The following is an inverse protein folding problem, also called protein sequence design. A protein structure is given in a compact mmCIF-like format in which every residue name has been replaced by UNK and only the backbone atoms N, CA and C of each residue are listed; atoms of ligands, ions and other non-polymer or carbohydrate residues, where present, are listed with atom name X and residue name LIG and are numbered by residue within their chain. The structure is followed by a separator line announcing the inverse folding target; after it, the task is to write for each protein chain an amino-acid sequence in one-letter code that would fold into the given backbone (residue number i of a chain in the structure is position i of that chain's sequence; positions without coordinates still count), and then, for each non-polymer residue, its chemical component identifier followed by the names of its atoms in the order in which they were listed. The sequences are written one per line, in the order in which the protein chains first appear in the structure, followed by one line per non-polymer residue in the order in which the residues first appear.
data_IF_146211706124
#
_entry.id   IF_146211706124
#
_cell.length_a   1.000
_cell.length_b   1.000
_cell.length_c   1.000
_cell.angle_alpha   90.00
_cell.angle_beta   90.00
_cell.angle_gamma   90.00
#
_symmetry.space_group_name_H-M   'P 1'
#
loop_
_entity.id
_entity.type
_entity.pdbx_description
1 polymer ?
#
# COMPACT_ATOMS: atom_id res chain seq x y z
N UNK A 1 -16.61 34.16 -12.81
CA UNK A 1 -16.39 34.92 -13.41
C UNK A 1 -14.71 34.99 -13.80
N UNK A 2 -14.40 34.69 -14.86
CA UNK A 2 -12.92 34.62 -14.94
C UNK A 2 -12.08 35.29 -15.07
N UNK A 3 -12.36 36.81 -15.57
CA UNK A 3 -11.92 38.30 -15.18
C UNK A 3 -12.10 38.24 -14.38
N UNK A 4 -12.45 37.98 -13.19
CA UNK A 4 -12.60 38.57 -11.80
C UNK A 4 -11.74 37.81 -11.24
N UNK A 5 -11.47 36.33 -11.61
CA UNK A 5 -10.13 35.76 -10.80
C UNK A 5 -8.87 35.95 -11.31
N UNK A 6 -9.12 36.35 -12.22
CA UNK A 6 -7.74 36.57 -13.00
C UNK A 6 -7.23 38.09 -12.41
N UNK A 7 -8.04 38.90 -12.35
CA UNK A 7 -7.88 40.46 -11.84
C UNK A 7 -7.19 39.94 -10.56
N UNK A 8 -7.95 39.38 -9.26
CA UNK A 8 -8.01 39.08 -8.14
C UNK A 8 -6.23 38.18 -8.07
N UNK A 9 -6.47 37.21 -8.69
CA UNK A 9 -4.92 36.83 -8.76
C UNK A 9 -3.49 37.76 -8.87
N UNK A 10 -3.84 38.47 -9.94
CA UNK A 10 -2.75 39.59 -10.65
C UNK A 10 -2.66 40.15 -9.44
N UNK A 11 -3.54 40.91 -8.86
CA UNK A 11 -3.48 42.26 -7.44
C UNK A 11 -3.42 41.58 -6.35
N UNK A 12 -2.70 40.05 -6.40
CA UNK A 12 -2.57 39.84 -4.61
C UNK A 12 -3.98 38.76 -3.52
N UNK A 13 -5.18 39.03 -4.26
CA UNK A 13 -6.17 38.74 -3.49
C UNK A 13 -6.11 37.23 -2.92
N UNK A 14 -5.07 36.23 -3.04
CA UNK A 14 -5.19 34.89 -2.82
C UNK A 14 -4.07 35.13 -1.59
N UNK A 15 -2.79 36.03 -1.56
CA UNK A 15 -2.23 36.19 -0.17
C UNK A 15 -3.23 36.50 0.81
N UNK A 16 -3.47 37.65 0.36
CA UNK A 16 -5.49 38.15 1.78
C UNK A 16 -5.80 37.33 2.25
N UNK A 17 -6.55 36.36 1.04
CA UNK A 17 -7.26 35.35 1.52
C UNK A 17 -6.60 34.35 1.93
N UNK A 18 -5.67 33.94 2.08
CA UNK A 18 -4.81 33.30 2.60
C UNK A 18 -4.59 33.35 4.43
N UNK A 19 -4.04 34.82 4.60
CA UNK A 19 -4.31 34.81 5.73
C UNK A 19 -5.52 35.30 6.49
N UNK A 20 -6.74 35.31 5.79
CA UNK A 20 -8.15 35.85 6.55
C UNK A 20 -7.98 34.08 7.02
N UNK A 21 -8.07 32.80 5.89
CA UNK A 21 -8.03 31.38 5.84
C UNK A 21 -7.07 30.93 7.15
N UNK A 22 -6.04 31.69 7.37
CA UNK A 22 -4.87 31.00 8.43
C UNK A 22 -4.87 31.34 9.60
N UNK A 23 -5.60 32.81 10.01
CA UNK A 23 -4.87 34.09 11.11
C UNK A 23 -6.19 34.21 11.07
N UNK A 24 -7.47 34.57 10.81
CA UNK A 24 -8.42 35.28 11.30
C UNK A 24 -9.19 34.24 12.64
N UNK A 25 -9.45 34.54 13.64
CA UNK A 25 -10.17 34.94 14.54
C UNK A 25 -11.54 34.14 14.85
N UNK A 26 -11.99 34.39 13.53
CA UNK A 26 -13.80 34.39 13.96
C UNK A 26 -13.96 33.45 12.24
N UNK A 27 -14.06 31.94 13.02
CA UNK A 27 -14.30 30.34 11.82
C UNK A 27 -15.11 31.01 10.84
N UNK A 28 -16.56 31.57 10.95
CA UNK A 28 -17.52 31.56 9.96
C UNK A 28 -16.62 32.36 8.85
N UNK A 29 -16.15 33.41 9.42
CA UNK A 29 -15.14 34.44 7.94
C UNK A 29 -13.85 32.97 7.21
N UNK A 30 -13.23 32.03 7.87
CA UNK A 30 -12.66 31.43 7.49
C UNK A 30 -12.89 30.18 6.77
N UNK A 31 -14.59 30.03 7.26
CA UNK A 31 -15.03 29.30 5.87
C UNK A 31 -15.96 29.56 4.88
N UNK A 32 -15.84 30.81 4.51
CA UNK A 32 -16.24 31.81 3.91
C UNK A 32 -15.50 32.00 2.38
N UNK A 33 -14.13 32.34 3.53
CA UNK A 33 -13.28 32.08 2.59
C UNK A 33 -12.81 30.70 1.73
N UNK A 34 -12.14 29.37 2.64
CA UNK A 34 -12.27 27.88 1.80
C UNK A 34 -13.43 28.27 0.59
N UNK A 35 -14.75 28.68 1.09
CA UNK A 35 -15.97 28.50 0.03
C UNK A 35 -15.60 29.51 -1.01
N UNK A 36 -14.92 30.58 -1.11
CA UNK A 36 -14.28 31.21 -2.19
C UNK A 36 -13.14 30.71 -2.77
N UNK A 37 -12.56 29.82 -2.12
CA UNK A 37 -10.99 29.51 -2.41
C UNK A 37 -11.72 27.94 -3.44
N UNK A 38 -12.53 27.34 -3.57
CA UNK A 38 -13.41 26.13 -4.07
C UNK A 38 -14.18 26.90 -5.14
N UNK A 39 -14.97 27.78 -4.96
CA UNK A 39 -15.34 28.62 -5.85
C UNK A 39 -14.14 29.44 -7.10
N UNK A 40 -13.32 29.45 -6.63
CA UNK A 40 -12.63 30.40 -7.86
C UNK A 40 -11.08 28.72 -8.55
N UNK A 41 -10.79 27.98 -7.94
CA UNK A 41 -10.22 26.43 -7.69
C UNK A 41 -11.00 25.51 -9.21
N UNK A 42 -12.64 26.07 -9.31
CA UNK A 42 -13.37 25.77 -10.56
C UNK A 42 -13.63 26.72 -11.66
N UNK A 43 -12.98 27.62 -11.51
CA UNK A 43 -13.02 27.88 -13.03
C UNK A 43 -12.07 27.74 -13.66
N UNK A 44 -12.66 27.68 -14.94
CA UNK A 44 -12.35 26.48 -16.69
C UNK A 44 -10.71 26.71 -16.57
N UNK A 45 -10.80 27.93 -16.86
CA UNK A 45 -9.42 28.58 -17.02
C UNK A 45 -8.29 29.17 -16.30
N UNK A 46 -8.71 29.45 -15.36
CA UNK A 46 -7.43 30.15 -14.15
C UNK A 46 -7.65 29.09 -12.78
N UNK A 47 -8.82 28.13 -12.67
CA UNK A 47 -8.63 27.89 -11.73
C UNK A 47 -7.48 26.47 -11.29
N UNK A 48 -6.87 26.22 -12.14
CA UNK A 48 -5.68 25.31 -12.14
C UNK A 48 -5.18 25.80 -11.60
N UNK A 49 -4.60 26.82 -12.08
CA UNK A 49 -3.55 27.54 -11.46
C UNK A 49 -3.88 28.73 -10.25
N UNK A 50 -4.97 28.60 -9.70
CA UNK A 50 -5.19 29.13 -8.57
C UNK A 50 -4.58 27.70 -7.50
N UNK A 51 -5.41 26.96 -7.85
CA UNK A 51 -5.28 25.68 -7.15
C UNK A 51 -4.08 25.00 -7.10
N UNK A 52 -2.54 25.30 -7.90
CA UNK A 52 -1.09 25.35 -7.94
C UNK A 52 -0.53 26.27 -6.76
N UNK A 53 -0.87 27.80 -7.18
CA UNK A 53 -0.80 28.48 -6.35
C UNK A 53 -1.12 28.60 -4.75
N UNK A 54 -2.25 28.07 -4.52
CA UNK A 54 -2.32 27.56 -2.82
C UNK A 54 -1.72 26.42 -2.41
N UNK A 55 -1.63 25.20 -3.16
CA UNK A 55 -0.77 24.00 -2.85
C UNK A 55 0.72 24.75 -2.99
N UNK A 56 1.17 25.68 -2.72
CA UNK A 56 2.40 26.30 -2.28
C UNK A 56 2.41 26.35 -0.69
N UNK A 57 1.16 26.40 -0.53
CA UNK A 57 0.91 27.07 0.66
C UNK A 57 0.59 25.77 1.75
N UNK A 58 -0.43 25.51 1.38
CA UNK A 58 -1.04 24.70 2.04
C UNK A 58 -1.22 23.32 1.42
N UNK A 59 -1.04 21.89 2.42
CA UNK A 59 -1.26 20.24 1.57
C UNK A 59 -2.78 20.31 0.64
N UNK A 60 -1.82 19.74 -0.36
CA UNK A 60 -3.72 19.19 -1.61
C UNK A 60 -4.30 19.24 -0.96
N UNK A 61 -4.75 18.15 0.38
CA UNK A 61 -5.61 17.82 0.86
C UNK A 61 -6.90 18.90 1.69
N UNK A 62 -6.59 20.05 2.19
CA UNK A 62 -7.12 21.67 2.11
C UNK A 62 -7.89 22.07 0.66
N UNK A 63 -7.21 21.77 -0.21
CA UNK A 63 -7.64 21.78 -1.45
C UNK A 63 -8.89 20.65 -2.22
N UNK A 64 -8.84 19.83 -1.62
CA UNK A 64 -9.90 18.59 -1.67
C UNK A 64 -11.52 19.09 -0.65
N UNK A 65 -10.73 19.13 0.81
CA UNK A 65 -11.27 20.22 2.17
C UNK A 65 -12.31 21.02 1.55
N UNK A 66 -11.51 22.22 1.18
CA UNK A 66 -12.50 23.24 0.96
C UNK A 66 -13.87 23.19 0.05
N UNK A 67 -13.35 22.53 -1.28
CA UNK A 67 -14.17 21.94 -2.06
C UNK A 67 -15.64 21.24 -2.18
N UNK A 68 -15.57 20.42 -0.60
CA UNK A 68 -16.24 19.31 -0.44
C UNK A 68 -16.91 19.89 1.03
N UNK A 69 -16.41 20.55 1.60
CA UNK A 69 -16.72 20.99 3.04
C UNK A 69 -15.82 21.77 3.49
N UNK A 70 -16.38 23.66 3.21
CA UNK A 70 -15.51 24.55 3.89
C UNK A 70 -15.11 24.58 4.90
N UNK A 71 -16.56 24.46 6.66
CA UNK A 71 -16.35 23.99 7.80
C UNK A 71 -15.25 23.39 8.06
N UNK A 72 -15.57 21.60 7.51
CA UNK A 72 -14.54 21.02 7.46
C UNK A 72 -12.72 21.26 7.03
N UNK A 73 -12.97 21.40 6.28
CA UNK A 73 -11.33 22.80 5.76
C UNK A 73 -10.58 23.00 7.17
N UNK A 74 -11.80 24.15 7.48
CA UNK A 74 -11.11 24.70 8.94
C UNK A 74 -11.31 24.07 9.84
N UNK A 75 -11.90 22.72 10.28
CA UNK A 75 -11.41 22.16 11.05
C UNK A 75 -10.52 21.27 11.10
N UNK A 76 -10.25 20.75 10.29
CA UNK A 76 -8.65 20.19 9.70
C UNK A 76 -7.75 20.76 9.79
N UNK A 77 -7.68 22.31 9.39
CA UNK A 77 -6.84 22.93 9.75
C UNK A 77 -6.32 23.20 11.32
N UNK A 78 -7.25 23.49 11.79
CA UNK A 78 -7.26 23.54 13.23
C UNK A 78 -6.97 22.29 14.11
N UNK A 79 -7.30 21.44 13.35
CA UNK A 79 -6.89 19.71 14.16
C UNK A 79 -5.56 19.40 13.90
N UNK A 80 -4.96 18.58 14.73
CA UNK A 80 -3.35 17.72 14.53
C UNK A 80 -3.95 16.42 13.86
N UNK A 81 -2.92 16.40 12.54
CA UNK A 81 -3.04 15.08 12.04
C UNK A 81 -1.77 14.20 11.68
N UNK A 82 -1.71 12.88 12.00
CA UNK A 82 -0.93 11.84 11.43
C UNK A 82 -1.84 11.11 11.41
N UNK A 83 -1.74 10.88 9.36
CA UNK A 83 -1.92 10.09 8.35
C UNK A 83 -1.63 9.83 7.31
N UNK A 84 -1.33 8.66 6.57
CA UNK A 84 -1.29 8.47 5.13
C UNK A 84 -1.61 9.75 3.96
N UNK A 85 -2.03 10.93 4.41
CA UNK A 85 -2.47 12.01 3.52
C UNK A 85 -2.31 13.13 3.93
N UNK A 86 -2.04 13.25 5.23
CA UNK A 86 -1.15 14.20 5.72
C UNK A 86 -0.92 13.83 7.01
N UNK A 87 0.06 14.63 7.30
CA UNK A 87 1.07 15.20 8.68
C UNK A 87 0.92 16.92 8.60
N UNK A 88 0.07 16.74 9.60
CA UNK A 88 -0.42 18.37 10.11
C UNK A 88 -0.67 18.36 11.37
N UNK A 89 0.40 19.60 11.76
CA UNK A 89 0.82 19.79 13.96
C UNK A 89 1.09 21.30 14.02
N UNK A 90 0.89 21.86 15.13
CA UNK A 90 1.16 22.99 15.70
C UNK A 90 1.82 23.94 14.95
N UNK A 91 3.36 23.08 15.01
CA UNK A 91 4.41 23.53 13.84
C UNK A 91 4.15 24.11 12.86
N UNK A 92 3.13 23.09 11.86
CA UNK A 92 3.25 23.43 10.46
C UNK A 92 2.25 24.36 10.30
N UNK A 93 1.21 24.50 11.54
CA UNK A 93 0.46 25.59 11.28
C UNK A 93 0.85 26.89 11.41
N UNK A 94 1.58 26.93 12.57
CA UNK A 94 2.45 28.63 12.71
C UNK A 94 3.04 28.54 11.50
N UNK A 95 3.99 27.72 11.19
CA UNK A 95 4.61 28.08 10.30
C UNK A 95 3.57 28.86 8.58
N UNK A 96 2.78 28.40 8.40
CA UNK A 96 2.10 28.58 7.39
C UNK A 96 1.52 29.74 7.57
N UNK A 97 0.72 29.60 9.19
CA UNK A 97 0.29 31.03 9.20
C UNK A 97 1.38 32.29 9.54
N UNK A 98 2.43 32.28 9.81
CA UNK A 98 3.26 33.03 9.89
C UNK A 98 4.18 33.67 8.51
N UNK A 99 4.29 32.77 7.60
CA UNK A 99 5.13 32.61 6.20
C UNK A 99 3.77 33.42 5.45
N UNK A 100 2.33 33.60 5.75
CA UNK A 100 1.42 34.01 4.84
C UNK A 100 1.20 35.64 5.47
N UNK A 101 1.42 35.02 6.86
CA UNK A 101 0.82 36.73 7.24
C UNK A 101 2.17 37.92 7.14
N UNK A 102 3.94 37.31 7.02
CA UNK A 102 4.51 38.29 6.43
C UNK A 102 4.47 38.58 5.31
N UNK A 103 4.85 37.51 3.92
CA UNK A 103 4.46 37.66 3.00
C UNK A 103 3.16 38.94 2.59
N UNK A 104 1.73 38.93 3.19
CA UNK A 104 0.71 39.79 2.97
C UNK A 104 1.22 40.88 3.44
N UNK A 105 2.05 40.90 4.20
CA UNK A 105 1.95 42.26 5.01
C UNK A 105 3.40 43.04 4.14
N UNK A 106 3.91 41.94 3.68
CA UNK A 106 5.23 42.79 2.26
C UNK A 106 4.50 43.38 1.41
N UNK A 107 3.77 42.29 1.00
CA UNK A 107 3.11 42.86 -0.26
C UNK A 107 1.77 43.90 0.11
N UNK A 108 1.42 43.98 0.92
CA UNK A 108 0.45 44.94 1.62
C UNK A 108 0.82 46.65 1.13
N UNK A 109 2.50 46.85 1.81
CA UNK A 109 3.58 48.21 1.92
C UNK A 109 3.37 47.92 0.59
N UNK A 110 4.06 47.70 -0.01
CA UNK A 110 3.81 47.90 -1.75
C UNK A 110 2.97 47.79 -2.06
N UNK A 111 1.84 47.79 -2.17
CA UNK A 111 0.28 48.04 -2.94
C UNK A 111 0.00 49.79 -2.50
N UNK A 112 -0.04 49.57 -0.81
CA UNK A 112 -0.05 51.62 -0.20
C UNK A 112 0.93 51.91 -1.24
N UNK A 113 1.98 51.88 -1.29
CA UNK A 113 2.77 52.86 -2.63
C UNK A 113 2.29 52.59 -3.84
N UNK A 114 2.37 51.59 -4.37
CA UNK A 114 1.80 51.81 -5.56
C UNK A 114 0.59 50.43 -5.82
N UNK A 115 -0.56 51.17 -6.43
CA UNK A 115 -1.85 50.36 -5.72
C UNK A 115 -1.91 49.60 -7.07
N UNK A 116 -1.07 49.53 -8.46
CA UNK A 116 -1.02 49.28 -9.75
C UNK A 116 -0.23 47.75 -9.66
N UNK A 117 0.95 47.93 -8.63
CA UNK A 117 1.71 46.48 -8.25
C UNK A 117 0.58 45.15 -8.64
N UNK A 118 1.26 44.63 -9.78
CA UNK A 118 0.91 42.68 -9.24
C UNK A 118 1.75 41.78 -8.78
N UNK A 119 1.06 41.68 -7.62
CA UNK A 119 1.43 40.26 -7.09
C UNK A 119 2.44 38.92 -7.78
N UNK A 120 3.53 38.83 -7.71
CA UNK A 120 3.70 37.53 -7.75
C UNK A 120 4.75 36.86 -7.00
N UNK A 121 4.58 35.46 -7.03
CA UNK A 121 5.31 34.77 -6.36
C UNK A 121 6.38 33.94 -6.64
N UNK A 122 7.31 33.62 -6.82
CA UNK A 122 8.66 33.04 -7.01
C UNK A 122 8.33 31.36 -7.51
N UNK A 123 8.88 31.12 -8.66
CA UNK A 123 8.57 30.06 -9.05
C UNK A 123 8.71 28.81 -8.22
N UNK A 124 9.85 28.61 -7.72
CA UNK A 124 10.66 27.68 -6.80
C UNK A 124 9.61 28.06 -5.39
N UNK A 125 9.15 28.94 -4.95
CA UNK A 125 8.51 28.85 -4.03
C UNK A 125 7.47 27.80 -3.27
N UNK A 126 8.06 27.37 -2.37
CA UNK A 126 6.64 26.89 -1.81
C UNK A 126 7.19 26.74 0.34
N UNK A 127 6.16 26.76 0.84
CA UNK A 127 6.03 26.74 2.01
C UNK A 127 6.88 24.77 2.61
N UNK A 128 8.03 25.26 2.95
CA UNK A 128 8.53 24.00 4.14
C UNK A 128 7.97 23.97 5.31
N UNK A 129 6.82 22.79 5.35
CA UNK A 129 6.61 22.92 6.66
C UNK A 129 6.92 21.63 7.63
N UNK A 130 7.47 21.26 8.65
CA UNK A 130 7.95 20.50 9.67
C UNK A 130 7.83 19.21 8.94
N UNK A 131 7.75 17.85 9.67
CA UNK A 131 8.64 16.61 9.44
C UNK A 131 8.25 15.63 7.97
N UNK A 132 7.05 16.30 7.13
CA UNK A 132 6.75 15.71 6.13
C UNK A 132 8.00 15.91 5.08
N UNK A 133 9.02 16.39 5.31
CA UNK A 133 10.09 17.06 4.20
C UNK A 133 11.36 15.59 4.23
N UNK A 134 11.04 14.80 4.93
CA UNK A 134 11.89 13.89 5.53
C UNK A 134 11.34 12.60 5.11
N UNK A 135 10.36 12.49 5.10
CA UNK A 135 9.24 11.39 4.55
C UNK A 135 9.09 11.01 3.03
N UNK A 136 8.99 10.04 2.91
CA UNK A 136 9.23 9.19 1.49
C UNK A 136 7.39 8.97 1.49
N UNK A 137 7.00 10.07 0.18
CA UNK A 137 5.77 9.83 -0.07
C UNK A 137 5.71 9.69 -2.11
N UNK A 138 4.62 9.10 -2.12
CA UNK A 138 4.34 8.74 -3.93
C UNK A 138 3.03 8.89 -3.54
N UNK A 139 2.71 9.75 -4.45
CA UNK A 139 1.14 10.01 -5.08
C UNK A 139 0.34 10.61 -4.12
N UNK A 140 1.06 11.75 -2.87
CA UNK A 140 0.92 12.75 -1.83
C UNK A 140 0.34 11.56 -0.93
N UNK A 141 0.84 9.75 -0.44
CA UNK A 141 0.65 9.12 0.16
C UNK A 141 2.10 9.30 0.92
N UNK A 142 1.81 9.25 2.68
CA UNK A 142 3.05 9.03 3.04
C UNK A 142 3.44 7.75 3.37
N UNK A 143 4.47 7.27 2.81
CA UNK A 143 4.91 5.15 2.69
C UNK A 143 4.74 4.91 4.37
N UNK A 144 5.73 5.48 5.23
CA UNK A 144 5.80 4.88 6.36
C UNK A 144 4.15 5.04 7.22
N UNK A 145 3.38 5.68 7.24
CA UNK A 145 2.53 5.94 7.87
C UNK A 145 1.53 5.03 6.91
N UNK A 146 1.53 4.84 5.91
CA UNK A 146 0.28 3.98 5.11
C UNK A 146 0.87 2.40 5.36
N UNK A 147 1.72 2.04 5.84
CA UNK A 147 2.11 0.68 5.82
C UNK A 147 2.22 0.38 7.47
N UNK A 148 2.01 1.52 8.24
CA UNK A 148 1.50 1.28 9.79
C UNK A 148 0.40 1.10 9.72
N UNK A 149 -0.83 1.92 9.13
CA UNK A 149 -2.20 1.77 8.89
C UNK A 149 -2.36 1.54 7.63
N UNK A 150 -2.57 0.00 7.00
CA UNK A 150 -3.17 -0.55 5.84
C UNK A 150 -4.33 -0.49 5.67
N UNK A 151 -5.16 -0.56 6.36
CA UNK A 151 -6.30 -0.41 6.78
C UNK A 151 -7.32 1.48 6.30
N UNK A 152 -6.03 2.39 5.76
CA UNK A 152 -6.44 3.64 5.94
C UNK A 152 -7.10 3.51 4.38
N UNK A 153 -9.01 4.74 4.69
CA UNK A 153 -9.47 4.56 3.24
C UNK A 153 -9.10 5.75 2.55
N UNK A 154 -7.72 5.84 1.54
CA UNK A 154 -7.50 6.62 0.72
C UNK A 154 -8.39 7.47 -0.03
N UNK A 155 -8.49 8.61 -0.35
CA UNK A 155 -9.21 9.09 -1.24
C UNK A 155 -9.19 9.10 -2.09
N UNK A 156 -7.93 9.01 -2.87
CA UNK A 156 -7.51 8.52 -4.66
C UNK A 156 -6.59 7.52 -4.49
N UNK A 157 -7.25 6.37 -3.99
CA UNK A 157 -6.54 5.27 -3.95
C UNK A 157 -5.94 4.53 -5.73
N UNK A 158 -7.06 4.69 -7.09
CA UNK A 158 -6.30 4.36 -8.07
C UNK A 158 -4.92 5.46 -8.58
N UNK A 159 -5.11 6.70 -7.81
CA UNK A 159 -3.93 7.76 -8.47
C UNK A 159 -2.68 7.71 -7.96
N UNK A 160 -3.05 6.75 -6.21
CA UNK A 160 -2.07 6.02 -5.61
C UNK A 160 -1.29 5.00 -6.66
N UNK A 161 -2.59 3.73 -6.79
CA UNK A 161 -2.14 2.89 -7.16
C UNK A 161 -0.97 3.12 -8.75
N UNK A 162 -1.24 3.96 -9.29
CA UNK A 162 -0.55 4.34 -10.54
C UNK A 162 0.38 4.91 -10.28
N UNK A 163 0.83 5.83 -9.31
CA UNK A 163 2.09 6.49 -8.82
C UNK A 163 3.01 5.38 -8.09
N UNK A 164 2.62 4.48 -7.30
CA UNK A 164 3.04 3.76 -6.58
C UNK A 164 3.54 2.53 -7.27
N UNK A 165 3.03 2.15 -8.74
CA UNK A 165 3.62 1.19 -9.53
C UNK A 165 4.45 1.67 -10.47
N UNK A 166 4.16 2.92 -11.46
CA UNK A 166 5.22 3.96 -11.79
C UNK A 166 6.79 3.84 -10.63
N UNK A 167 6.53 4.02 -9.40
CA UNK A 167 7.44 4.84 -8.62
C UNK A 167 8.75 3.24 -8.37
N UNK A 168 8.04 2.11 -8.44
CA UNK A 168 8.29 1.05 -8.32
C UNK A 168 9.10 0.51 -9.49
N UNK A 169 8.44 0.65 -10.56
CA UNK A 169 9.17 -0.41 -12.14
C UNK A 169 10.33 0.81 -12.01
N UNK A 170 10.51 2.16 -11.96
CA UNK A 170 11.33 3.09 -12.20
C UNK A 170 13.02 2.17 -10.94
N UNK A 171 12.45 1.86 -9.89
CA UNK A 171 13.24 1.56 -9.31
C UNK A 171 13.78 -0.14 -9.33
N UNK A 172 12.92 -0.83 -10.00
CA UNK A 172 13.70 -2.05 -10.79
C UNK A 172 14.49 -1.85 -11.95
N UNK A 173 14.44 -1.14 -12.78
CA UNK A 173 14.73 -0.99 -14.16
C UNK A 173 16.38 -0.03 -13.39
N UNK A 174 16.90 0.25 -12.51
CA UNK A 174 17.95 0.54 -11.73
C UNK A 174 18.87 -0.43 -11.57
N UNK A 175 19.91 -0.31 -11.61
CA UNK A 175 21.10 -1.42 -11.26
C UNK A 175 21.24 -1.62 -9.65
N UNK A 176 21.78 -0.39 -8.74
CA UNK A 176 21.82 -0.07 -7.61
C UNK A 176 20.67 0.34 -7.08
N UNK A 177 19.06 0.48 -7.13
CA UNK A 177 18.29 0.98 -6.23
C UNK A 177 18.71 1.11 -4.76
N UNK A 178 18.45 2.28 -4.05
CA UNK A 178 18.39 2.80 -2.84
C UNK A 178 17.72 1.35 -2.33
N UNK A 179 18.19 0.82 -1.31
CA UNK A 179 17.39 -0.42 -0.69
C UNK A 179 16.78 -0.49 0.38
N UNK A 180 16.43 0.80 1.20
CA UNK A 180 15.50 1.04 2.17
C UNK A 180 14.53 1.15 1.13
N UNK A 181 14.43 2.41 -0.28
CA UNK A 181 13.70 2.95 -0.61
C UNK A 181 12.82 2.34 -1.21
N UNK A 182 13.56 1.08 -1.85
CA UNK A 182 12.84 -0.44 -2.80
C UNK A 182 12.18 -1.01 -1.60
N UNK A 183 12.61 -1.30 -0.65
CA UNK A 183 11.64 -2.23 0.36
C UNK A 183 10.68 -1.36 0.86
N UNK A 184 10.53 0.19 1.15
CA UNK A 184 9.53 0.72 1.48
C UNK A 184 8.33 0.59 0.64
N UNK A 185 9.03 0.93 -0.47
CA UNK A 185 8.18 1.14 -1.89
C UNK A 185 7.33 -0.77 -1.69
N UNK A 186 8.21 -1.55 -1.99
CA UNK A 186 7.53 -2.96 -2.29
C UNK A 186 6.38 -3.46 -1.00
N UNK A 187 6.85 -2.86 0.44
CA UNK A 187 6.07 -3.34 1.56
C UNK A 187 5.07 -2.37 1.59
N UNK A 188 4.63 -0.83 0.54
CA UNK A 188 3.51 -0.36 0.50
C UNK A 188 2.86 -0.87 -0.55
N UNK A 189 3.29 -1.28 -1.43
CA UNK A 189 2.62 -2.14 -2.68
C UNK A 189 1.84 -3.52 -2.41
N UNK A 190 2.85 -4.41 -1.10
CA UNK A 190 2.31 -5.31 -1.08
C UNK A 190 0.99 -4.69 0.25
N UNK A 191 1.25 -4.07 1.09
CA UNK A 191 -0.07 -3.99 1.58
C UNK A 191 -1.25 -2.97 0.94
N UNK A 192 -0.92 -2.36 -0.03
CA UNK A 192 -1.83 -2.05 -0.60
C UNK A 192 -3.13 -3.13 -1.30
N UNK A 193 -2.29 -4.03 -1.74
CA UNK A 193 -2.98 -5.27 -3.22
C UNK A 193 -4.02 -6.22 -1.47
N UNK A 194 -3.06 -6.42 -0.28
CA UNK A 194 -3.42 -6.73 0.88
C UNK A 194 -4.74 -5.60 1.48
N UNK A 195 -4.58 -4.58 1.56
CA UNK A 195 -5.93 -4.68 2.00
C UNK A 195 -7.11 -3.87 1.08
N UNK A 196 -6.58 -3.91 0.17
CA UNK A 196 -7.88 -3.19 -1.11
C UNK A 196 -7.21 -4.24 -2.91
N UNK A 197 -7.94 -6.01 -2.10
CA UNK A 197 -7.35 -6.81 -3.44
C UNK A 197 -7.98 -6.09 -5.16
N UNK A 198 -9.28 -5.47 -4.88
CA UNK A 198 -10.00 -5.27 -6.17
C UNK A 198 -9.16 -4.31 -6.62
N UNK A 199 -7.90 -3.37 -6.27
CA UNK A 199 -7.23 -2.71 -7.08
C UNK A 199 -6.21 -3.17 -8.64
N UNK A 200 -6.49 -4.80 -7.86
CA UNK A 200 -5.45 -5.71 -8.99
C UNK A 200 -5.58 -5.66 -9.98
N UNK A 201 -7.29 -5.62 -10.11
CA UNK A 201 -7.67 -5.66 -11.79
C UNK A 201 -7.49 -4.62 -12.53
N UNK A 202 -6.93 -3.16 -12.20
CA UNK A 202 -6.87 -1.99 -12.98
C UNK A 202 -5.28 -2.28 -13.40
N UNK A 203 -4.02 -3.84 -12.21
CA UNK A 203 -3.10 -3.56 -12.56
C UNK A 203 -2.41 -3.80 -14.51
N UNK A 204 -3.58 -5.19 -15.14
CA UNK A 204 -3.22 -5.41 -16.27
C UNK A 204 -3.01 -4.02 -17.57
N UNK A 205 -4.03 -3.10 -17.35
CA UNK A 205 -4.03 -2.10 -18.29
C UNK A 205 -3.02 -1.26 -18.02
N UNK A 206 -2.40 -1.20 -16.87
CA UNK A 206 -0.87 -0.19 -16.78
C UNK A 206 0.18 -0.55 -17.27
N UNK A 207 0.19 -2.02 -17.76
CA UNK A 207 1.65 -2.67 -18.38
C UNK A 207 2.89 -2.64 -17.74
N UNK A 208 2.46 -2.50 -16.19
CA UNK A 208 3.85 -2.55 -15.88
C UNK A 208 4.26 -4.10 -14.77
N UNK A 209 2.84 -5.24 -15.67
CA UNK A 209 3.88 -6.58 -15.50
C UNK A 209 4.88 -7.08 -15.89
N UNK A 210 5.20 -6.67 -17.47
CA UNK A 210 6.56 -7.32 -17.78
C UNK A 210 7.84 -6.97 -17.78
N UNK A 211 7.71 -5.58 -16.69
CA UNK A 211 8.77 -4.93 -16.04
C UNK A 211 9.26 -5.83 -14.61
N UNK A 212 8.23 -6.18 -13.90
CA UNK A 212 7.97 -6.40 -13.03
C UNK A 212 8.48 -8.14 -12.92
N UNK A 213 8.25 -8.79 -14.15
CA UNK A 213 8.36 -10.16 -13.95
C UNK A 213 10.29 -10.15 -14.76
N UNK A 214 10.34 -8.90 -15.21
CA UNK A 214 11.69 -9.38 -16.14
C UNK A 214 12.63 -9.19 -14.54
N UNK A 215 12.44 -8.24 -13.95
CA UNK A 215 13.32 -7.58 -12.75
C UNK A 215 13.69 -9.23 -11.60
N UNK A 216 13.14 -10.62 -12.00
CA UNK A 216 13.19 -11.43 -11.57
C UNK A 216 14.92 -12.16 -12.00
N UNK A 217 15.17 -11.35 -13.04
CA UNK A 217 16.41 -12.01 -13.69
C UNK A 217 17.48 -10.79 -13.14
N UNK A 218 17.44 -10.08 -12.59
CA UNK A 218 18.15 -8.63 -12.50
C UNK A 218 19.49 -8.96 -11.06
N UNK A 219 20.44 -8.83 -11.65
CA UNK A 219 22.00 -9.19 -10.52
C UNK A 219 21.58 -8.74 -9.07
N UNK A 220 21.07 -7.66 -8.84
CA UNK A 220 20.98 -7.05 -7.46
C UNK A 220 20.01 -7.66 -7.07
N UNK A 221 20.16 -8.76 -5.83
CA UNK A 221 19.45 -9.60 -5.30
C UNK A 221 18.29 -9.09 -4.47
N UNK A 222 17.83 -8.21 -4.53
CA UNK A 222 16.88 -6.55 -3.78
C UNK A 222 15.83 -7.49 -4.63
N UNK A 223 16.26 -6.40 -5.75
CA UNK A 223 15.36 -6.51 -6.81
C UNK A 223 14.38 -7.61 -6.73
N UNK A 224 14.89 -9.06 -7.27
CA UNK A 224 14.28 -10.32 -7.51
C UNK A 224 13.11 -10.48 -6.23
N UNK A 225 13.49 -10.31 -5.09
CA UNK A 225 13.21 -10.17 -3.57
C UNK A 225 11.57 -9.36 -3.75
N UNK A 226 11.98 -8.03 -4.09
CA UNK A 226 10.56 -7.16 -4.36
C UNK A 226 9.54 -7.31 -5.42
N UNK A 227 10.51 -7.67 -6.23
CA UNK A 227 9.61 -8.75 -7.60
C UNK A 227 8.57 -9.38 -7.18
N UNK A 228 9.07 -10.89 -6.59
CA UNK A 228 8.36 -11.97 -6.49
C UNK A 228 7.43 -11.44 -5.14
N UNK A 229 7.54 -10.50 -4.34
CA UNK A 229 6.90 -10.50 -3.67
C UNK A 229 5.46 -9.62 -3.74
N UNK A 230 5.42 -8.63 -4.82
CA UNK A 230 4.71 -7.92 -5.96
C UNK A 230 3.40 -9.09 -6.50
N UNK A 231 4.31 -9.83 -7.29
CA UNK A 231 3.85 -10.86 -8.32
C UNK A 231 2.93 -11.73 -7.47
N UNK A 232 3.40 -12.40 -5.80
CA UNK A 232 2.63 -13.36 -4.93
C UNK A 232 1.47 -12.87 -4.46
N UNK A 233 1.29 -10.95 -4.89
CA UNK A 233 -0.10 -10.78 -4.09
C UNK A 233 -0.87 -10.64 -5.55
N UNK A 234 -0.18 -10.25 -6.76
CA UNK A 234 -1.47 -10.50 -7.78
C UNK A 234 -1.46 -11.69 -8.34
N UNK A 235 -1.23 -12.62 -8.40
CA UNK A 235 -1.18 -14.20 -8.06
C UNK A 235 -2.97 -14.43 -7.91
N UNK A 236 -2.65 -14.00 -6.59
CA UNK A 236 -4.42 -13.70 -5.82
C UNK A 236 -5.94 -13.43 -7.55
N UNK A 237 -4.74 -12.34 -7.67
CA UNK A 237 -6.33 -11.74 -8.55
C UNK A 237 -6.12 -12.67 -10.38
N UNK A 238 -7.24 -13.06 -10.81
CA UNK A 238 -7.48 -13.83 -12.24
C UNK A 238 -7.17 -12.56 -13.41
N UNK A 239 -7.04 -11.42 -13.03
CA UNK A 239 -6.83 -10.81 -14.77
C UNK A 239 -5.29 -10.32 -14.86
N UNK A 240 -4.42 -10.22 -13.42
CA UNK A 240 -3.27 -10.32 -13.29
C UNK A 240 -3.07 -11.72 -13.68
N UNK A 241 -3.30 -12.66 -13.52
CA UNK A 241 -3.15 -14.33 -13.61
C UNK A 241 -3.17 -14.31 -15.46
N UNK A 242 -4.27 -13.66 -15.93
CA UNK A 242 -4.66 -14.10 -17.35
C UNK A 242 -3.38 -13.18 -17.81
N UNK A 243 -3.87 -11.77 -17.65
CA UNK A 243 -2.00 -11.19 -18.23
C UNK A 243 -0.74 -11.86 -18.17
N UNK A 244 -0.51 -12.51 -17.14
CA UNK A 244 0.74 -12.87 -17.21
C UNK A 244 0.96 -14.81 -17.79
N UNK A 245 -0.28 -14.78 -18.29
CA UNK A 245 -0.40 -16.37 -19.09
C UNK A 245 0.04 -15.88 -20.31
N UNK A 246 0.18 -14.35 -21.16
CA UNK A 246 0.33 -13.79 -22.29
C UNK A 246 1.55 -13.58 -22.38
N UNK A 247 2.34 -13.58 -21.24
CA UNK A 247 3.87 -12.68 -21.00
C UNK A 247 4.63 -14.21 -20.57
N UNK A 248 5.84 -14.35 -20.41
CA UNK A 248 7.12 -14.51 -19.99
C UNK A 248 7.23 -14.84 -18.27
N UNK A 249 6.87 -15.72 -18.06
CA UNK A 249 6.24 -15.48 -15.73
C UNK A 249 6.93 -16.68 -15.60
N UNK A 250 6.73 -17.64 -16.03
CA UNK A 250 7.20 -18.98 -15.44
C UNK A 250 9.40 -19.03 -15.44
N UNK A 251 10.03 -18.75 -16.13
CA UNK A 251 11.09 -18.95 -16.74
C UNK A 251 11.57 -17.44 -15.53
N UNK A 252 11.22 -16.22 -15.28
CA UNK A 252 11.71 -15.37 -14.46
C UNK A 252 11.68 -15.67 -12.92
N UNK A 253 10.13 -16.28 -12.73
CA UNK A 253 9.85 -16.90 -11.30
C UNK A 253 11.16 -17.80 -10.95
N UNK A 254 10.90 -18.66 -11.63
CA UNK A 254 12.24 -19.96 -11.36
C UNK A 254 13.47 -19.34 -11.33
N UNK A 255 13.85 -18.42 -12.21
CA UNK A 255 15.12 -17.37 -11.49
C UNK A 255 14.87 -16.54 -10.41
N UNK A 256 13.89 -16.11 -9.77
CA UNK A 256 14.09 -15.43 -9.07
C UNK A 256 14.04 -16.46 -7.51
N UNK A 257 13.41 -18.21 -7.73
CA UNK A 257 13.62 -18.82 -7.07
C UNK A 257 15.22 -19.28 -6.45
N UNK A 258 15.44 -19.79 -7.92
CA UNK A 258 17.45 -19.78 -8.07
C UNK A 258 18.03 -18.93 -7.10
N UNK A 259 17.83 -17.77 -7.07
CA UNK A 259 18.74 -16.89 -6.39
C UNK A 259 18.46 -16.34 -5.16
N UNK A 260 17.49 -16.52 -5.13
CA UNK A 260 16.82 -16.39 -3.28
C UNK A 260 16.05 -17.36 -2.77
N UNK A 261 16.64 -18.10 -1.84
CA UNK A 261 16.38 -19.21 -1.28
C UNK A 261 15.29 -19.07 0.27
N UNK A 262 15.44 -16.97 0.29
CA UNK A 262 14.65 -17.02 1.60
C UNK A 262 13.32 -16.80 1.18
N UNK A 263 12.91 -16.41 -0.30
CA UNK A 263 11.77 -16.49 -1.13
C UNK A 263 11.32 -17.26 -1.55
N UNK A 264 11.68 -18.47 -1.65
CA UNK A 264 11.21 -19.76 -2.44
C UNK A 264 9.63 -20.31 -2.06
N UNK A 265 9.54 -19.96 -0.50
CA UNK A 265 8.22 -20.09 0.29
C UNK A 265 7.06 -19.19 -0.82
N UNK A 266 7.10 -18.04 -0.76
CA UNK A 266 5.92 -16.94 -1.20
C UNK A 266 5.67 -17.21 -2.83
N UNK A 267 7.40 -17.48 -3.49
CA UNK A 267 7.30 -17.73 -4.69
C UNK A 267 6.28 -19.45 -5.25
N UNK A 268 6.84 -20.58 -4.59
CA UNK A 268 5.84 -21.40 -4.64
C UNK A 268 4.05 -20.86 -4.39
N UNK A 269 4.04 -20.50 -2.87
CA UNK A 269 2.47 -20.01 -2.99
C UNK A 269 2.35 -19.25 -4.15
N UNK A 270 2.82 -18.33 -5.41
CA UNK A 270 2.16 -17.94 -6.14
C UNK A 270 2.05 -19.11 -6.94
N UNK A 271 3.04 -19.74 -7.25
CA UNK A 271 2.75 -20.39 -8.56
C UNK A 271 1.32 -21.35 -8.40
N UNK A 272 1.53 -21.75 -7.12
CA UNK A 272 -0.16 -22.43 -6.91
C UNK A 272 -1.26 -21.72 -7.43
N UNK A 273 -1.58 -20.77 -6.98
CA UNK A 273 -2.01 -19.38 -7.46
C UNK A 273 -2.71 -19.14 -8.37
N UNK A 274 -1.10 -18.98 -9.30
CA UNK A 274 -1.68 -19.20 -10.49
C UNK A 274 -1.77 -20.30 -11.34
N UNK A 275 -1.41 -21.77 -10.78
CA UNK A 275 -1.96 -22.95 -12.04
C UNK A 275 -3.25 -22.91 -11.39
N UNK A 276 -4.00 -22.78 -10.42
CA UNK A 276 -5.37 -23.14 -9.65
C UNK A 276 -6.39 -22.21 -10.70
N UNK A 277 -5.52 -20.92 -11.43
CA UNK A 277 -6.70 -20.41 -12.32
C UNK A 277 -6.83 -21.21 -13.63
N UNK A 278 -6.38 -22.36 -13.96
CA UNK A 278 -6.17 -23.29 -15.12
C UNK A 278 -5.79 -22.92 -16.36
N UNK A 279 -4.55 -21.89 -16.73
CA UNK A 279 -4.13 -20.68 -17.40
C UNK A 279 -3.08 -22.18 -18.40
N UNK A 280 -4.37 -22.63 -19.42
CA UNK A 280 -3.27 -23.84 -20.09
C UNK A 280 -1.66 -23.11 -20.56
N UNK A 281 -1.65 -21.63 -21.29
CA UNK A 281 -0.39 -21.12 -21.55
C UNK A 281 1.14 -20.71 -20.35
N UNK A 282 0.30 -20.77 -19.57
CA UNK A 282 1.17 -21.18 -17.69
C UNK A 282 1.77 -22.38 -18.07
N UNK A 283 1.30 -23.41 -18.01
CA UNK A 283 1.20 -25.23 -17.94
C UNK A 283 2.63 -25.39 -19.35
N UNK A 284 1.98 -24.78 -20.75
CA UNK A 284 3.42 -24.96 -21.38
C UNK A 284 4.68 -23.85 -21.00
N UNK A 285 4.38 -23.11 -20.50
CA UNK A 285 5.52 -22.19 -20.19
C UNK A 285 6.50 -22.92 -18.85
N UNK A 286 5.61 -23.26 -17.63
CA UNK A 286 6.07 -24.62 -16.84
C UNK A 286 7.10 -25.66 -17.58
N UNK A 287 6.44 -26.41 -18.39
CA UNK A 287 6.95 -27.46 -19.12
C UNK A 287 8.46 -27.08 -20.18
N UNK A 288 8.05 -25.95 -20.60
CA UNK A 288 9.33 -25.16 -21.51
C UNK A 288 10.35 -24.43 -20.37
N UNK A 289 10.41 -24.58 -19.16
CA UNK A 289 11.28 -23.91 -18.57
C UNK A 289 11.86 -25.14 -17.30
N UNK A 290 11.65 -26.16 -17.47
CA UNK A 290 11.61 -27.42 -16.38
C UNK A 290 11.28 -27.15 -15.17
N UNK A 291 10.00 -26.44 -15.02
CA UNK A 291 9.49 -25.81 -13.43
C UNK A 291 9.40 -27.41 -12.93
N UNK A 292 8.66 -28.46 -14.02
CA UNK A 292 8.15 -29.43 -12.77
C UNK A 292 9.30 -30.16 -12.18
N UNK A 293 10.50 -30.67 -13.04
CA UNK A 293 11.83 -31.04 -12.54
C UNK A 293 12.64 -30.67 -11.19
N UNK A 294 12.13 -29.04 -11.52
CA UNK A 294 12.74 -28.13 -10.62
C UNK A 294 12.38 -28.37 -8.91
N UNK A 295 10.74 -28.15 -8.95
CA UNK A 295 9.86 -28.32 -7.66
C UNK A 295 9.73 -29.44 -7.24
N UNK A 296 10.13 -30.93 -7.89
CA UNK A 296 10.68 -32.33 -7.53
C UNK A 296 11.78 -32.11 -6.64
N UNK A 297 12.96 -31.47 -7.69
CA UNK A 297 14.06 -31.47 -6.17
C UNK A 297 13.91 -30.58 -5.06
N UNK A 298 12.66 -29.23 -4.93
CA UNK A 298 12.78 -29.04 -3.89
C UNK A 298 11.82 -29.46 -2.86
N UNK A 299 11.15 -30.31 -3.54
CA UNK A 299 10.27 -31.45 -2.21
C UNK A 299 11.35 -32.53 -1.95
N UNK A 300 12.15 -32.77 -2.32
CA UNK A 300 13.47 -33.68 -1.69
C UNK A 300 13.80 -33.19 -0.57
N UNK A 301 13.82 -31.05 -0.54
CA UNK A 301 14.33 -30.92 0.21
C UNK A 301 15.25 -29.44 0.19
N UNK A 302 16.15 -29.79 -1.05
CA UNK A 302 17.00 -29.00 -1.51
C UNK A 302 16.84 -27.87 -1.81
N UNK A 303 17.03 -26.83 -1.42
CA UNK A 303 16.87 -25.42 -0.94
C UNK A 303 16.13 -24.70 -0.12
N UNK A 304 15.19 -25.94 0.56
CA UNK A 304 14.26 -25.32 1.80
C UNK A 304 15.02 -25.21 2.95
N UNK A 305 16.56 -25.14 2.90
CA UNK A 305 17.13 -25.04 4.29
C UNK A 305 17.08 -24.32 5.21
N UNK A 306 17.02 -23.13 4.89
CA UNK A 306 16.86 -21.80 5.26
C UNK A 306 15.40 -20.98 5.28
N UNK A 307 14.09 -21.66 5.20
CA UNK A 307 12.97 -21.56 5.18
C UNK A 307 12.33 -22.18 7.19
N UNK A 308 11.33 -21.30 7.09
CA UNK A 308 10.85 -21.35 8.42
C UNK A 308 9.57 -21.78 8.36
N UNK A 309 9.02 -22.30 7.34
CA UNK A 309 8.35 -24.02 6.94
C UNK A 309 8.13 -24.10 5.65
N UNK A 310 9.10 -25.23 5.75
CA UNK A 310 10.07 -26.05 4.46
C UNK A 310 8.55 -27.03 4.43
N UNK A 311 7.74 -27.50 5.59
CA UNK A 311 6.28 -28.07 5.60
C UNK A 311 5.23 -27.76 4.68
N UNK A 312 4.94 -26.27 4.97
CA UNK A 312 3.89 -25.49 4.18
C UNK A 312 4.67 -25.38 2.23
N UNK A 313 5.57 -24.64 2.41
CA UNK A 313 6.19 -24.86 0.82
C UNK A 313 6.31 -26.12 0.05
N UNK A 314 5.78 -27.16 0.66
CA UNK A 314 6.13 -28.50 0.17
C UNK A 314 4.60 -28.79 -0.38
N UNK A 315 3.65 -28.39 0.51
CA UNK A 315 2.14 -28.51 0.23
C UNK A 315 1.96 -27.43 -0.66
N UNK A 316 2.36 -26.42 -0.83
CA UNK A 316 2.08 -25.66 -2.40
C UNK A 316 2.70 -26.22 -3.41
N UNK A 317 3.81 -26.66 -3.32
CA UNK A 317 4.59 -27.48 -4.22
C UNK A 317 3.75 -28.45 -5.09
N UNK A 318 3.17 -29.43 -4.19
CA UNK A 318 2.24 -31.15 -4.47
C UNK A 318 0.55 -30.30 -4.93
N UNK A 319 -0.29 -28.83 -4.39
CA UNK A 319 -1.18 -28.23 -4.98
C UNK A 319 -0.60 -27.65 -6.46
N UNK A 320 0.45 -27.31 -6.63
CA UNK A 320 0.71 -26.43 -7.62
C UNK A 320 1.46 -27.84 -9.01
N UNK A 321 1.72 -28.84 -8.50
CA UNK A 321 1.74 -29.82 -9.75
C UNK A 321 0.76 -30.57 -10.01
N UNK A 322 -0.18 -30.85 -8.84
CA UNK A 322 -2.03 -31.15 -9.41
C UNK A 322 -2.61 -30.26 -10.00
N UNK A 323 -2.38 -29.14 -10.03
CA UNK A 323 -3.04 -28.44 -10.92
C UNK A 323 -2.70 -28.36 -12.06
N UNK A 324 -1.35 -28.19 -12.76
CA UNK A 324 -0.68 -28.72 -13.52
C UNK A 324 -1.17 -29.94 -14.13
N UNK A 325 -0.93 -30.70 -13.56
CA UNK A 325 -1.44 -32.35 -14.04
C UNK A 325 -3.16 -32.50 -14.39
N UNK A 326 -3.84 -31.65 -14.26
CA UNK A 326 -5.42 -31.61 -14.55
C UNK A 326 -5.51 -30.42 -15.82
N UNK A 327 -4.40 -30.06 -16.00
CA UNK A 327 -4.54 -29.22 -17.32
C UNK A 327 -5.09 -30.25 -18.70
N UNK A 328 -6.02 -29.80 -19.31
CA UNK A 328 -7.12 -31.00 -20.46
C UNK A 328 -5.68 -30.90 -21.87
N UNK A 329 -4.57 -30.25 -21.79
CA UNK A 329 -3.85 -29.71 -23.15
C UNK A 329 -2.40 -30.02 -22.43
N UNK A 330 -1.99 -30.08 -21.84
CA UNK A 330 -0.80 -30.32 -21.54
C UNK A 330 -0.28 -31.54 -20.11
N UNK A 331 -1.50 -31.56 -19.03
CA UNK A 331 -1.83 -32.55 -17.94
C UNK A 331 -1.47 -34.02 -18.30
N UNK A 332 -1.38 -34.48 -19.37
CA UNK A 332 -0.46 -36.19 -19.81
C UNK A 332 0.97 -36.01 -19.84
N UNK A 333 1.39 -34.73 -20.62
CA UNK A 333 2.93 -34.36 -20.01
C UNK A 333 3.07 -34.33 -18.73
N UNK A 334 2.76 -33.78 -18.44
CA UNK A 334 2.89 -33.54 -16.44
C UNK A 334 3.08 -34.08 -15.73
N UNK A 335 1.82 -35.50 -16.06
CA UNK A 335 1.92 -36.66 -15.66
C UNK A 335 3.04 -37.61 -15.84
N UNK A 336 3.33 -37.78 -17.34
CA UNK A 336 4.59 -38.32 -17.60
C UNK A 336 6.07 -38.02 -16.39
N UNK A 337 6.29 -36.83 -16.62
CA UNK A 337 7.43 -36.33 -15.81
C UNK A 337 7.34 -36.66 -14.28
N UNK A 338 5.77 -36.42 -13.61
CA UNK A 338 5.54 -37.07 -12.55
C UNK A 338 5.41 -38.41 -12.07
N UNK A 339 5.36 -39.01 -13.07
CA UNK A 339 5.02 -40.90 -13.11
C UNK A 339 6.51 -41.44 -12.97
N UNK A 340 7.39 -40.40 -13.09
CA UNK A 340 8.84 -41.23 -13.33
C UNK A 340 9.65 -40.96 -11.85
N UNK A 341 9.10 -39.97 -11.45
CA UNK A 341 9.72 -39.37 -10.21
C UNK A 341 9.17 -40.18 -8.78
N UNK A 342 10.51 -41.36 -7.99
CA UNK A 342 9.79 -41.88 -6.76
C UNK A 342 9.48 -41.03 -5.89
N UNK A 343 9.98 -39.87 -6.04
CA UNK A 343 9.50 -38.60 -5.29
C UNK A 343 7.70 -38.30 -4.93
N UNK A 344 7.84 -38.06 -6.65
CA UNK A 344 5.96 -37.81 -6.55
C UNK A 344 5.29 -38.81 -6.07
N UNK A 345 5.85 -40.05 -6.00
CA UNK A 345 4.95 -41.38 -5.67
C UNK A 345 4.87 -41.26 -4.06
N UNK A 346 5.43 -40.48 -3.13
CA UNK A 346 5.35 -40.46 -1.66
C UNK A 346 4.35 -39.25 -1.25
N UNK A 347 4.25 -38.39 -2.28
CA UNK A 347 3.32 -36.98 -1.70
C UNK A 347 2.17 -37.14 -2.16
N UNK A 348 2.07 -37.22 -3.98
CA UNK A 348 0.82 -37.59 -4.51
C UNK A 348 -0.47 -37.64 -3.72
N UNK A 349 -0.49 -39.00 -2.88
CA UNK A 349 -1.66 -39.38 -2.43
C UNK A 349 -2.04 -39.07 -0.74
N UNK A 350 -1.27 -37.92 0.15
CA UNK A 350 -1.02 -37.22 1.27
C UNK A 350 -2.21 -36.16 1.11
N UNK A 351 -3.04 -36.07 2.20
CA UNK A 351 -3.84 -34.96 2.60
C UNK A 351 -3.21 -34.04 3.22
N UNK A 352 -3.16 -32.48 2.44
CA UNK A 352 -2.65 -31.52 3.16
C UNK A 352 -3.06 -30.53 3.66
N UNK A 353 -4.32 -31.11 4.42
CA UNK A 353 -5.31 -29.98 5.88
C UNK A 353 -4.61 -30.50 6.86
N UNK A 354 -3.35 -31.32 6.88
CA UNK A 354 -2.73 -31.85 8.50
C UNK A 354 -1.79 -30.31 8.36
N UNK A 355 -1.44 -29.75 7.35
CA UNK A 355 -0.42 -29.16 7.46
C UNK A 355 -1.12 -27.40 8.07
N UNK A 356 -2.04 -27.33 8.75
CA UNK A 356 -2.86 -26.26 9.73
C UNK A 356 -1.84 -25.56 10.79
N UNK A 357 -0.46 -24.68 10.86
CA UNK A 357 -0.43 -23.85 11.77
C UNK A 357 -1.20 -23.62 13.02
N UNK A 358 -1.21 -24.40 14.15
CA UNK A 358 -2.48 -23.80 15.08
C UNK A 358 -2.27 -22.50 14.69
N UNK A 359 -3.41 -21.69 13.67
CA UNK A 359 -4.03 -20.46 14.37
C UNK A 359 -4.92 -20.34 15.69
N UNK A 360 -4.51 -20.03 16.92
CA UNK A 360 -5.30 -20.37 18.12
C UNK A 360 -6.33 -18.72 17.75
N UNK A 361 -7.48 -19.28 16.71
CA UNK A 361 -7.97 -18.34 16.61
C UNK A 361 -9.41 -17.99 17.92
N UNK A 362 -8.83 -17.20 19.27
CA UNK A 362 -9.67 -16.93 20.01
C UNK A 362 -10.53 -16.85 19.64
N UNK A 363 -12.26 -17.18 19.72
CA UNK A 363 -13.12 -16.60 19.12
C UNK A 363 -13.42 -15.45 19.57
N UNK A 364 -13.74 -14.10 18.77
CA UNK A 364 -14.52 -13.09 19.14
C UNK A 364 -15.39 -12.82 17.90
N UNK A 365 -16.41 -13.43 18.85
CA UNK A 365 -18.34 -13.26 17.90
C UNK A 365 -18.12 -11.73 18.53
N UNK A 366 -18.27 -10.63 17.58
CA UNK A 366 -18.61 -9.48 17.83
C UNK A 366 -20.09 -9.11 17.36
N UNK A 367 -21.19 -9.90 17.74
CA UNK A 367 -23.01 -9.36 17.68
C UNK A 367 -23.33 -8.15 18.19
N UNK A 368 -24.19 -7.17 17.67
CA UNK A 368 -24.06 -6.08 18.08
C UNK A 368 -25.18 -5.74 19.45
N UNK A 369 -24.54 -5.44 20.29
CA UNK A 369 -25.47 -4.78 21.42
C UNK A 369 -25.10 -4.57 23.02
N UNK A 370 -25.21 -3.07 23.33
CA UNK A 370 -25.00 -2.67 24.55
C UNK A 370 -24.01 -2.17 25.19
N UNK A 371 -23.49 -1.55 25.48
CA UNK A 371 -22.42 -0.76 26.37
C UNK A 371 -22.64 -1.20 28.12
N UNK A 372 -21.33 -0.99 28.89
CA UNK A 372 -21.12 -1.75 29.96
C UNK A 372 -20.13 -1.68 30.28
N UNK A 373 -19.39 -0.64 31.22
CA UNK A 373 -18.63 -0.70 31.91
C UNK A 373 -17.28 -1.55 32.07
N UNK A 374 -16.04 -1.78 31.80
CA UNK A 374 -14.73 -2.70 32.43
C UNK A 374 -13.76 -1.84 32.58
N UNK A 375 -13.34 -1.59 33.76
CA UNK A 375 -12.44 -0.98 34.75
C UNK A 375 -11.26 -2.10 34.32
N UNK A 376 -9.90 -1.58 33.73
CA UNK A 376 -8.52 -2.44 33.52
C UNK A 376 -8.24 -3.09 34.41
N UNK A 377 -7.56 -3.86 34.78
CA UNK A 377 -7.04 -5.54 35.49
C UNK A 377 -5.95 -5.95 34.99
N UNK A 378 -4.76 -5.37 35.63
CA UNK A 378 -3.52 -5.85 34.73
C UNK A 378 -3.07 -7.58 35.39
N UNK A 379 -2.09 -8.18 34.30
CA UNK A 379 -2.46 -9.99 34.63
C UNK A 379 -1.15 -10.34 35.67
N UNK A 380 -1.68 -11.01 36.59
CA UNK A 380 -0.77 -11.80 37.31
C UNK A 380 -1.50 -13.44 37.90
N UNK A 381 -1.43 -14.48 37.37
CA UNK A 381 -0.83 -15.95 38.41
C UNK A 381 -1.18 -16.86 37.78
N UNK A 382 0.35 -17.59 37.65
CA UNK A 382 0.79 -18.69 37.26
C UNK A 382 -0.35 -19.77 38.20
N UNK A 383 -0.80 -20.95 37.11
CA UNK A 383 -1.13 -21.90 37.96
C UNK A 383 -0.31 -22.72 38.37
N UNK A 384 -0.14 -23.43 39.99
CA UNK A 384 0.07 -24.91 40.23
C UNK A 384 -0.39 -25.62 40.34
N UNK A 385 0.24 -27.13 40.09
CA UNK A 385 -0.15 -28.40 39.74
C UNK A 385 -0.22 -29.29 40.90
N UNK A 386 -1.33 -29.16 41.48
CA UNK A 386 -1.60 -30.37 42.35
C UNK A 386 -3.10 -30.47 42.34
N UNK A 387 -3.84 -31.86 42.45
CA UNK A 387 -5.17 -31.67 42.27
C UNK A 387 -5.33 -31.51 44.34
N UNK A 388 -6.68 -31.09 44.42
CA UNK A 388 -7.22 -31.25 45.40
C UNK A 388 -7.65 -31.99 46.48
N UNK A 389 -7.30 -32.63 48.38
CA UNK A 389 -7.86 -33.61 49.07
C UNK A 389 -9.61 -33.16 49.01
N UNK A 390 -10.29 -34.50 49.47
CA UNK A 390 -11.65 -34.74 49.58
C UNK A 390 -11.36 -34.93 51.67
N UNK A 391 -12.59 -34.07 51.75
CA UNK A 391 -12.54 -34.33 53.37
C UNK A 391 -14.34 -33.72 53.60
N UNK A 392 -15.13 -34.62 54.67
CA UNK A 392 -16.25 -34.94 54.70
C UNK A 392 -16.76 -33.98 55.36
N UNK A 393 -18.37 -33.54 54.82
CA UNK A 393 -19.80 -33.31 55.52
C UNK A 393 -19.68 -33.72 57.08
N UNK A 394 -19.40 -32.18 57.96
CA UNK A 394 -20.68 -32.04 58.92
C UNK A 394 -21.24 -30.96 59.20
N UNK A 395 -22.60 -30.64 58.98
CA UNK A 395 -23.24 -29.27 59.28
C UNK A 395 -23.35 -29.28 60.71
N UNK A 396 -23.16 -28.41 61.17
CA UNK A 396 -24.47 -28.17 62.62
C UNK A 396 -24.85 -26.46 62.13
N UNK A 397 -25.55 -26.96 62.76
CA UNK A 397 -26.83 -25.37 62.36
C UNK A 397 -26.97 -24.22 63.86
N UNK A 398 -26.77 -23.37 63.78
CA UNK A 398 -27.45 -22.07 64.42
C UNK A 398 -27.48 -21.08 64.03
#
# INVERSE_FOLDING_TARGET
NTKIVKEAMLKGALIYLLDIFCNSTHPQVRSQTAELFAKMTTDKLVGPKVRIILMKFLPSVFMDAMRDNPEAAVHIFEGTHENPELIWNDNSREKVSTTIREMMLEYFKLQRDNPDINWKLPEDFAVIYGEAEGELSVGGVFLRIFIAQPAWVLRKPREFLIALLEKFTELLEKNNPHGETLETITTATVCLFSAQPQLADQVPPLGHLPKILQAMNHKNNAIPKSAMRVIHMLSDNELCVRSMAVLETIGPLMNGMKKRSDNVGIACEALNRIFQKEQNDLVVQALKADLVPYLLKLLEGVGLENLESPSATKAQIVKALKSMSRSLQYGEQVNEILSQSSIWSAFKDQKHDLFISETQTAGYLTGPGVAGYLTAGSPSSVMPNVPPPVDHEAGDIG
#
